data_IF_327579512170
#
_entry.id   IF_327579512170
#
_cell.length_a   1.000
_cell.length_b   1.000
_cell.length_c   1.000
_cell.angle_alpha   90.00
_cell.angle_beta   90.00
_cell.angle_gamma   90.00
#
_symmetry.space_group_name_H-M   'P 1'
#
loop_
_entity.id
_entity.type
_entity.pdbx_description
1 polymer ?
#
# COMPACT_ATOMS: atom_id res chain seq x y z
N UNK A 1 15.34 -2.44 -5.98
CA UNK A 1 15.33 -1.25 -5.17
C UNK A 1 15.95 -1.68 -3.90
N UNK A 2 16.84 -0.88 -3.59
CA UNK A 2 17.27 -1.05 -1.86
C UNK A 2 16.67 0.16 -1.08
N UNK A 3 15.71 0.32 -0.21
CA UNK A 3 15.04 0.88 0.60
C UNK A 3 15.58 1.26 1.52
N UNK A 4 15.91 2.40 2.52
CA UNK A 4 16.44 2.92 4.26
C UNK A 4 14.93 2.61 4.85
N UNK A 5 15.52 2.13 6.16
CA UNK A 5 14.42 2.46 7.41
C UNK A 5 13.65 3.88 7.34
N UNK A 6 12.68 4.29 7.30
CA UNK A 6 12.33 5.77 7.56
C UNK A 6 12.19 7.20 6.33
N UNK A 7 12.39 5.88 4.96
CA UNK A 7 13.06 6.36 3.92
C UNK A 7 11.06 6.71 3.76
N UNK A 8 10.99 7.89 3.12
CA UNK A 8 10.12 8.84 2.96
C UNK A 8 9.04 7.93 1.07
N UNK A 9 8.66 6.97 1.03
CA UNK A 9 8.39 6.51 -0.17
C UNK A 9 6.83 6.84 -0.77
N UNK A 10 6.47 6.88 -1.98
CA UNK A 10 5.51 6.57 -2.92
C UNK A 10 5.23 5.35 -2.91
N UNK A 11 3.80 4.50 -3.49
CA UNK A 11 3.76 3.02 -3.80
C UNK A 11 2.01 3.58 -4.28
N UNK A 12 2.55 3.40 -5.84
CA UNK A 12 1.12 3.32 -6.29
C UNK A 12 0.46 2.05 -6.53
N UNK A 13 -0.30 1.54 -6.39
CA UNK A 13 -1.20 0.18 -6.26
C UNK A 13 -2.28 -0.35 -6.62
N UNK A 14 -2.58 -1.52 -6.75
CA UNK A 14 -4.32 -2.01 -6.92
C UNK A 14 -4.79 -2.78 -5.81
N UNK A 15 -6.43 -1.64 -5.47
CA UNK A 15 -6.60 -2.55 -4.19
C UNK A 15 -7.64 -3.80 -4.83
N UNK A 16 -8.34 -4.30 -3.76
CA UNK A 16 -9.56 -5.18 -3.80
C UNK A 16 -10.17 -4.75 -3.75
N UNK A 17 -11.67 -4.45 -4.44
CA UNK A 17 -12.96 -4.09 -4.62
C UNK A 17 -14.09 -5.18 -4.33
N UNK A 18 -14.70 -5.02 -3.30
CA UNK A 18 -16.04 -5.83 -2.88
C UNK A 18 -17.00 -5.05 -3.14
N UNK A 19 -18.13 -5.75 -3.97
CA UNK A 19 -19.15 -5.26 -4.06
C UNK A 19 -20.16 -5.88 -3.18
N UNK A 20 -21.66 -5.44 -2.43
CA UNK A 20 -22.80 -6.08 -1.79
C UNK A 20 -23.56 -6.41 -2.39
N UNK A 21 -23.73 -6.55 -3.67
CA UNK A 21 -24.56 -6.64 -4.67
C UNK A 21 -24.51 -7.59 -5.58
N UNK A 22 -25.46 -8.51 -6.10
CA UNK A 22 -25.31 -9.26 -7.23
C UNK A 22 -25.73 -8.13 -8.61
N UNK A 23 -24.56 -8.21 -9.30
CA UNK A 23 -24.53 -7.94 -10.86
C UNK A 23 -24.75 -8.78 -11.94
N UNK A 24 -25.42 -8.42 -13.18
CA UNK A 24 -25.05 -9.22 -14.31
C UNK A 24 -23.89 -9.41 -14.87
N UNK A 25 -23.92 -10.69 -14.85
CA UNK A 25 -22.06 -11.42 -15.23
C UNK A 25 -21.52 -10.54 -16.05
N UNK A 26 -21.74 -9.78 -16.90
CA UNK A 26 -20.86 -8.35 -18.11
C UNK A 26 -21.01 -7.76 -17.44
N UNK A 27 -21.64 -7.06 -16.46
CA UNK A 27 -21.02 -6.00 -15.34
C UNK A 27 -19.25 -6.71 -13.90
N UNK A 28 -20.17 -7.83 -13.86
CA UNK A 28 -18.94 -8.14 -13.02
C UNK A 28 -17.05 -8.50 -13.23
N UNK A 29 -17.41 -8.91 -14.70
CA UNK A 29 -16.28 -8.87 -15.17
C UNK A 29 -15.12 -7.60 -16.01
N UNK A 30 -16.14 -6.47 -15.68
CA UNK A 30 -15.53 -5.47 -16.27
C UNK A 30 -15.63 -4.31 -15.03
N UNK A 31 -16.02 -4.85 -13.89
CA UNK A 31 -15.30 -3.87 -13.10
C UNK A 31 -13.85 -3.76 -12.46
N UNK A 32 -13.40 -2.18 -12.65
CA UNK A 32 -12.14 -2.16 -12.14
C UNK A 32 -11.60 -2.32 -10.54
N UNK A 33 -10.37 -2.75 -10.54
CA UNK A 33 -9.89 -2.32 -9.23
C UNK A 33 -9.91 -1.52 -9.07
N UNK A 34 -9.26 -0.81 -7.83
CA UNK A 34 -9.06 0.30 -7.25
C UNK A 34 -7.62 0.96 -7.39
N UNK A 35 -7.77 2.17 -8.01
CA UNK A 35 -6.24 2.21 -8.28
C UNK A 35 -5.82 3.16 -6.77
N UNK A 36 -5.12 3.11 -5.82
CA UNK A 36 -4.56 3.63 -4.48
C UNK A 36 -3.19 4.11 -4.83
N UNK A 37 -2.79 4.95 -3.93
CA UNK A 37 -1.57 5.49 -3.80
C UNK A 37 -1.15 5.66 -1.82
N UNK A 38 -0.21 5.32 -1.58
CA UNK A 38 0.07 5.57 -0.20
C UNK A 38 0.82 6.09 -0.14
N UNK A 39 1.62 7.38 0.58
CA UNK A 39 2.77 7.74 1.11
C UNK A 39 2.83 7.73 2.44
N UNK A 40 4.42 7.19 2.73
CA UNK A 40 4.50 7.39 3.93
C UNK A 40 6.22 6.67 4.64
N UNK A 41 6.80 6.52 5.57
CA UNK A 41 7.99 6.18 6.11
C UNK A 41 7.75 4.44 5.69
N UNK A 42 9.07 4.34 4.92
CA UNK A 42 9.68 2.37 4.70
C UNK A 42 9.38 1.96 5.78
N UNK A 43 9.54 0.76 6.31
CA UNK A 43 10.05 0.27 7.59
C UNK A 43 10.50 -1.08 6.72
N UNK A 44 10.02 -2.26 6.19
CA UNK A 44 10.97 -3.26 5.64
C UNK A 44 9.90 -3.62 4.85
N UNK A 45 10.88 -4.76 3.66
CA UNK A 45 9.79 -5.43 2.87
C UNK A 45 10.64 -7.07 2.93
N UNK A 46 9.78 -8.02 2.02
CA UNK A 46 10.14 -9.22 2.31
C UNK A 46 9.69 -9.82 0.64
N UNK A 47 10.35 -10.68 -0.35
CA UNK A 47 9.95 -11.21 -1.34
C UNK A 47 8.35 -11.44 -1.81
N UNK A 48 7.30 -11.02 -0.99
CA UNK A 48 5.95 -10.58 -0.94
C UNK A 48 5.09 -9.72 -0.41
N UNK A 49 5.63 -9.17 0.35
CA UNK A 49 4.67 -7.73 0.55
C UNK A 49 6.58 -6.46 1.07
N UNK A 50 5.97 -4.70 1.06
CA UNK A 50 6.27 -4.00 1.59
C UNK A 50 6.07 -3.25 2.63
N UNK A 51 5.80 -2.47 3.66
CA UNK A 51 5.64 -2.29 4.97
C UNK A 51 5.79 -0.95 4.72
N UNK A 52 5.01 -0.04 5.52
CA UNK A 52 5.26 1.50 5.67
C UNK A 52 4.38 1.87 6.58
N UNK A 53 4.72 2.93 7.44
CA UNK A 53 3.75 3.78 8.31
C UNK A 53 3.49 5.70 7.79
N UNK A 54 2.12 6.03 7.66
CA UNK A 54 1.66 7.51 7.68
C UNK A 54 2.41 8.18 8.87
N UNK A 55 2.26 7.95 10.29
CA UNK A 55 2.33 8.02 11.61
C UNK A 55 3.65 7.42 12.42
N UNK A 56 3.81 8.65 13.23
CA UNK A 56 5.16 7.67 14.06
C UNK A 56 4.89 8.86 15.40
N UNK A 57 4.28 7.93 16.48
CA UNK A 57 4.24 8.51 17.88
C UNK A 57 5.73 8.86 18.33
N UNK A 58 5.59 9.93 19.05
CA UNK A 58 7.03 10.72 19.51
C UNK A 58 7.07 10.57 21.22
N UNK A 59 5.74 10.00 21.73
CA UNK A 59 6.11 10.23 22.87
C UNK A 59 6.73 8.86 23.91
N UNK A 60 6.35 8.80 25.09
CA UNK A 60 7.34 6.96 25.78
C UNK A 60 7.77 6.08 25.14
N UNK A 61 6.95 6.01 24.36
CA UNK A 61 7.06 4.71 23.32
C UNK A 61 7.54 4.62 21.71
N UNK A 62 8.05 4.81 20.52
CA UNK A 62 7.94 5.06 19.40
C UNK A 62 7.04 4.07 19.19
N UNK A 63 5.56 3.98 19.11
CA UNK A 63 5.12 3.15 18.15
C UNK A 63 3.97 3.58 16.83
N UNK A 64 3.99 2.89 15.87
CA UNK A 64 3.41 3.42 14.19
C UNK A 64 2.50 2.42 13.89
N UNK A 65 1.36 3.61 13.16
CA UNK A 65 0.92 2.43 12.35
C UNK A 65 1.38 1.53 11.36
N UNK A 66 0.28 1.24 10.19
CA UNK A 66 0.90 -0.32 9.72
C UNK A 66 0.39 -0.06 8.13
N UNK A 67 0.51 -0.23 7.51
CA UNK A 67 0.26 -0.18 5.83
C UNK A 67 0.71 -1.42 5.44
N UNK A 68 0.53 -2.85 5.04
CA UNK A 68 0.61 -3.35 4.54
C UNK A 68 0.59 -3.85 3.21
N UNK A 69 1.49 -4.03 1.85
CA UNK A 69 0.99 -3.96 0.97
C UNK A 69 1.86 -5.28 0.02
N UNK A 70 0.80 -6.02 -0.73
CA UNK A 70 1.20 -7.23 -1.47
C UNK A 70 1.83 -6.36 -2.86
N UNK A 71 3.29 -7.00 -3.26
CA UNK A 71 4.21 -6.41 -4.35
C UNK A 71 3.40 -6.64 -5.56
N UNK A 72 2.55 -8.26 -5.65
CA UNK A 72 1.80 -8.32 -6.57
C UNK A 72 0.83 -7.06 -7.06
N UNK A 73 0.84 -5.69 -6.22
CA UNK A 73 -0.47 -5.53 -6.39
C UNK A 73 0.21 -4.21 -6.69
N UNK A 74 1.72 -3.56 -7.10
CA UNK A 74 2.49 -2.35 -6.59
C UNK A 74 2.21 -2.25 -8.14
N UNK A 75 2.08 -1.15 -8.51
CA UNK A 75 2.56 -0.77 -10.15
C UNK A 75 3.97 0.03 -10.16
N UNK A 76 4.32 1.12 -8.80
CA UNK A 76 4.69 1.85 -9.05
C UNK A 76 6.04 2.12 -7.31
N UNK A 77 6.61 2.55 -7.33
CA UNK A 77 6.99 2.92 -5.80
C UNK A 77 8.27 3.96 -6.56
N UNK A 78 8.27 5.20 -5.81
CA UNK A 78 8.93 6.27 -5.64
C UNK A 78 9.10 6.65 -4.37
N UNK A 79 10.85 7.20 -4.76
CA UNK A 79 11.37 8.12 -3.22
C UNK A 79 11.14 9.45 -3.29
N UNK A 80 11.19 9.86 -2.05
CA UNK A 80 10.40 11.36 -1.96
C UNK A 80 11.46 11.81 -1.35
N UNK A 81 12.25 13.05 -1.46
CA UNK A 81 13.41 13.80 -0.82
C UNK A 81 12.85 14.44 0.80
#
# INVERSE_FOLDING_TARGET
>A
MKLKLNQIIEVEWGDIVTHSVWVPQDEAKNKPICKCKSVGYFLNQDDKIIRLSCTIQLDDKPERDLTVIPKGCITKIRRLE
#
